data_IF_476966627982
#
_entry.id   IF_476966627982
#
_cell.length_a   1.000
_cell.length_b   1.000
_cell.length_c   1.000
_cell.angle_alpha   90.00
_cell.angle_beta   90.00
_cell.angle_gamma   90.00
#
_symmetry.space_group_name_H-M   'P 1'
#
loop_
_entity.id
_entity.type
_entity.pdbx_description
1 polymer ?
#
# COMPACT_ATOMS: atom_id res chain seq x y z
N UNK A 1 28.33 -6.95 -0.90
CA UNK A 1 27.15 -7.06 -0.85
C UNK A 1 26.57 -7.35 -2.24
N UNK A 2 25.55 -8.44 -1.85
CA UNK A 2 24.69 -8.98 -2.97
C UNK A 2 23.59 -8.08 -3.24
N UNK A 3 23.15 -8.23 -4.60
CA UNK A 3 21.98 -7.05 -5.19
C UNK A 3 20.56 -6.88 -4.69
N UNK A 4 20.75 -8.14 -4.19
CA UNK A 4 19.42 -8.35 -3.01
C UNK A 4 19.66 -7.43 -1.62
N UNK A 5 20.90 -6.83 -1.20
CA UNK A 5 21.24 -6.31 -0.34
C UNK A 5 20.94 -4.65 -0.41
N UNK A 6 21.29 -4.49 -1.80
CA UNK A 6 21.21 -3.03 -2.12
C UNK A 6 20.13 -2.28 -2.94
N UNK A 7 18.94 -3.85 -3.09
CA UNK A 7 17.43 -3.12 -3.37
C UNK A 7 16.73 -3.39 -2.12
N UNK A 8 17.16 -4.16 -1.09
CA UNK A 8 16.77 -3.41 0.12
C UNK A 8 16.90 -2.61 1.38
N UNK A 9 17.86 -2.18 1.02
CA UNK A 9 18.84 -0.67 1.23
C UNK A 9 17.89 0.29 0.81
N UNK A 10 17.51 0.41 -0.70
CA UNK A 10 16.77 1.35 -1.31
C UNK A 10 15.57 1.24 -0.88
N UNK A 11 14.99 -0.10 -0.43
CA UNK A 11 14.16 0.31 -0.09
C UNK A 11 13.57 0.82 1.52
N UNK A 12 14.50 0.54 1.77
CA UNK A 12 14.65 1.34 3.64
C UNK A 12 14.32 2.58 3.98
N UNK A 13 15.41 3.04 2.47
CA UNK A 13 15.81 4.37 2.73
C UNK A 13 14.15 5.06 2.25
N UNK A 14 13.45 4.78 0.97
CA UNK A 14 12.40 4.84 0.68
C UNK A 14 11.18 4.88 2.01
N UNK A 15 11.25 3.81 2.81
CA UNK A 15 10.27 4.03 3.37
C UNK A 15 10.54 4.73 4.70
N UNK A 16 12.08 5.10 4.97
CA UNK A 16 12.80 6.01 6.27
C UNK A 16 11.76 7.33 5.14
N UNK A 17 12.09 8.10 4.33
CA UNK A 17 11.44 9.37 3.57
C UNK A 17 9.94 9.61 3.82
N UNK A 18 9.07 8.85 4.18
CA UNK A 18 7.76 8.54 3.91
C UNK A 18 7.25 8.78 5.36
N UNK A 19 7.51 8.99 6.40
CA UNK A 19 7.34 8.97 7.75
C UNK A 19 6.10 10.52 7.70
N UNK A 20 4.88 10.47 8.10
CA UNK A 20 4.01 11.68 8.29
C UNK A 20 4.81 12.33 9.19
N UNK A 21 5.05 13.48 8.85
CA UNK A 21 5.29 14.69 9.53
C UNK A 21 4.09 14.83 10.74
N UNK A 22 4.44 15.10 11.50
CA UNK A 22 3.51 15.68 12.93
C UNK A 22 3.14 17.30 11.91
N UNK A 23 1.94 17.67 12.16
CA UNK A 23 1.26 18.83 11.97
C UNK A 23 1.85 20.19 12.67
N UNK A 24 2.75 20.98 12.78
CA UNK A 24 3.48 21.98 14.01
C UNK A 24 1.75 22.94 13.79
N UNK A 25 1.59 23.24 15.43
CA UNK A 25 -0.14 24.52 15.24
C UNK A 25 0.12 25.50 15.02
N UNK A 26 -0.69 25.81 13.89
CA UNK A 26 -0.39 27.09 13.50
C UNK A 26 -2.16 27.53 14.21
N UNK A 27 -2.17 28.40 15.73
CA UNK A 27 -3.57 29.06 16.05
C UNK A 27 -4.18 29.86 14.78
N UNK A 28 -5.76 30.00 13.85
CA UNK A 28 -5.69 30.47 13.71
C UNK A 28 -7.53 30.43 14.07
N UNK A 29 -7.87 31.45 15.27
CA UNK A 29 -9.85 31.77 15.02
C UNK A 29 -10.15 31.92 13.91
N UNK A 30 -11.52 31.04 13.41
CA UNK A 30 -12.45 31.32 13.27
C UNK A 30 -13.71 30.64 13.15
N UNK A 31 -14.69 31.21 13.77
CA UNK A 31 -15.95 30.05 14.22
C UNK A 31 -16.33 29.84 12.61
N UNK A 32 -16.59 28.46 12.57
CA UNK A 32 -17.55 27.57 11.34
C UNK A 32 -18.28 26.55 12.27
N UNK A 33 -19.21 26.26 11.49
CA UNK A 33 -20.64 25.26 12.45
C UNK A 33 -20.18 24.04 12.74
N UNK A 34 -20.95 23.72 13.59
CA UNK A 34 -20.85 22.52 14.40
C UNK A 34 -21.45 21.29 13.70
N UNK A 35 -20.49 20.67 12.58
CA UNK A 35 -21.03 19.22 11.83
C UNK A 35 -20.81 18.29 13.27
N UNK A 36 -21.82 18.00 13.90
CA UNK A 36 -22.01 16.82 14.90
C UNK A 36 -22.09 15.85 14.04
N UNK A 37 -20.26 15.12 14.22
CA UNK A 37 -20.51 13.62 13.80
C UNK A 37 -21.57 12.33 14.32
N UNK A 38 -22.11 12.25 13.11
CA UNK A 38 -23.38 11.02 13.36
C UNK A 38 -22.02 9.88 13.51
N UNK A 39 -21.91 9.71 15.13
CA UNK A 39 -20.83 8.60 15.01
C UNK A 39 -22.00 7.64 14.92
N UNK A 40 -22.56 7.18 13.86
CA UNK A 40 -23.21 5.49 14.29
C UNK A 40 -22.02 4.70 14.28
N UNK A 41 -21.93 3.98 15.23
CA UNK A 41 -21.06 2.71 15.99
C UNK A 41 -21.80 1.47 14.54
N UNK A 42 -21.26 1.41 13.57
CA UNK A 42 -20.93 0.68 12.51
C UNK A 42 -19.45 -0.16 13.17
N UNK A 43 -19.28 -1.10 13.01
CA UNK A 43 -17.85 -1.53 13.13
C UNK A 43 -18.11 -1.78 11.66
N UNK A 44 -17.00 -1.29 11.53
CA UNK A 44 -16.68 -0.47 9.92
C UNK A 44 -15.41 -2.26 10.11
N UNK A 45 -16.07 -3.21 9.11
CA UNK A 45 -15.43 -4.19 8.48
C UNK A 45 -14.81 -3.74 7.50
N UNK A 46 -13.77 -4.54 7.38
CA UNK A 46 -12.23 -4.10 6.89
C UNK A 46 -13.10 -4.81 5.38
N UNK A 47 -12.76 -3.59 4.76
CA UNK A 47 -13.18 -3.82 3.09
C UNK A 47 -12.35 -5.20 2.44
N UNK A 48 -11.26 -5.81 2.77
CA UNK A 48 -10.65 -6.75 2.21
C UNK A 48 -11.82 -8.18 2.98
N UNK A 49 -12.36 -8.06 4.23
CA UNK A 49 -13.21 -8.77 4.68
C UNK A 49 -14.47 -9.13 3.54
N UNK A 50 -15.04 -8.12 2.85
CA UNK A 50 -16.18 -7.55 2.55
C UNK A 50 -16.57 -8.01 0.99
N UNK A 51 -15.28 -7.93 0.40
CA UNK A 51 -15.52 -8.26 -0.82
C UNK A 51 -14.54 -9.23 -1.22
N UNK A 52 -15.15 -10.42 -2.09
CA UNK A 52 -13.91 -11.46 -2.63
C UNK A 52 -12.66 -11.24 -2.41
N UNK A 53 -11.72 -12.17 -3.23
CA UNK A 53 -10.70 -12.36 -2.93
C UNK A 53 -10.15 -12.04 -4.61
N UNK A 54 -11.30 -12.59 -5.39
CA UNK A 54 -11.38 -12.32 -6.90
C UNK A 54 -11.66 -10.55 -7.05
N UNK A 55 -13.19 -10.07 -6.54
CA UNK A 55 -12.68 -8.98 -6.34
C UNK A 55 -11.56 -7.71 -5.99
N UNK A 56 -11.21 -7.96 -5.03
CA UNK A 56 -9.95 -7.35 -4.16
C UNK A 56 -8.86 -7.39 -5.60
N UNK A 57 -8.59 -8.65 -6.25
CA UNK A 57 -7.75 -9.12 -7.23
C UNK A 57 -8.06 -7.76 -8.25
N UNK A 58 -8.81 -8.33 -8.82
CA UNK A 58 -9.60 -7.85 -10.28
C UNK A 58 -8.61 -5.57 -9.65
N UNK A 59 -9.24 -4.94 -8.95
CA UNK A 59 -9.15 -4.06 -8.40
C UNK A 59 -7.64 -3.56 -8.30
N UNK A 60 -7.13 -4.98 -7.87
CA UNK A 60 -5.57 -4.59 -7.36
C UNK A 60 -4.88 -4.48 -8.62
N UNK A 61 -5.00 -5.30 -9.49
CA UNK A 61 -4.26 -5.38 -11.12
C UNK A 61 -4.71 -4.38 -11.75
N UNK A 62 -6.06 -3.75 -11.68
CA UNK A 62 -6.56 -2.88 -12.89
C UNK A 62 -5.90 -1.74 -12.10
N UNK A 63 -5.81 -1.20 -10.74
CA UNK A 63 -4.75 0.06 -10.35
C UNK A 63 -2.85 -0.27 -10.81
N UNK A 64 -2.79 -1.40 -10.33
CA UNK A 64 -1.24 -1.83 -10.82
C UNK A 64 -1.10 -1.82 -12.31
N UNK A 65 -1.94 -2.09 -13.06
CA UNK A 65 -1.91 -1.77 -14.57
C UNK A 65 -1.56 -0.46 -15.22
N UNK A 66 -2.20 0.30 -14.19
CA UNK A 66 -2.04 2.04 -14.52
C UNK A 66 -0.80 2.25 -14.36
N UNK A 67 -0.05 1.91 -13.13
CA UNK A 67 2.00 2.11 -12.89
C UNK A 67 2.41 1.88 -13.08
N UNK A 68 2.36 0.12 -14.09
CA UNK A 68 3.09 -0.50 -15.03
C UNK A 68 3.17 0.24 -16.65
N UNK A 69 1.80 0.76 -17.37
CA UNK A 69 1.98 1.15 -18.43
C UNK A 69 2.27 2.70 -18.56
N UNK A 70 2.50 3.47 -16.93
CA UNK A 70 3.29 4.63 -17.10
C UNK A 70 4.56 4.46 -17.17
N UNK A 71 5.42 3.30 -16.96
CA UNK A 71 6.70 3.15 -16.95
C UNK A 71 7.41 3.31 -17.99
N UNK A 72 8.25 4.38 -18.08
CA UNK A 72 8.95 4.39 -19.47
C UNK A 72 10.52 3.56 -19.91
N UNK A 73 10.61 3.26 -21.03
CA UNK A 73 11.86 2.50 -20.93
C UNK A 73 12.97 2.85 -20.34
N UNK A 74 13.43 4.76 -20.41
CA UNK A 74 14.49 5.12 -20.77
C UNK A 74 14.96 5.18 -19.13
N UNK A 75 13.96 4.82 -18.18
CA UNK A 75 13.91 4.38 -16.78
C UNK A 75 14.77 3.56 -16.43
N UNK A 76 14.88 2.35 -17.11
CA UNK A 76 15.03 0.89 -17.10
C UNK A 76 16.78 1.02 -17.51
N UNK A 77 17.19 2.46 -17.89
CA UNK A 77 18.42 2.00 -18.59
C UNK A 77 19.76 2.76 -18.03
N UNK A 78 20.53 1.84 -17.93
CA UNK A 78 22.04 2.57 -16.97
C UNK A 78 21.49 2.00 -15.41
N UNK A 79 20.79 1.73 -15.08
CA UNK A 79 20.50 1.65 -13.56
C UNK A 79 19.91 2.21 -13.03
N UNK A 80 19.14 3.51 -13.80
CA UNK A 80 18.55 4.80 -13.02
C UNK A 80 17.68 4.75 -11.73
N UNK A 81 16.96 3.17 -12.20
CA UNK A 81 15.96 3.36 -10.81
C UNK A 81 16.82 3.51 -9.32
N UNK A 82 18.03 2.98 -9.52
CA UNK A 82 18.75 3.46 -8.17
C UNK A 82 18.69 4.92 -7.70
N UNK A 83 18.96 5.92 -8.58
CA UNK A 83 18.21 7.35 -8.15
C UNK A 83 16.35 7.37 -8.31
N UNK A 84 16.36 8.06 -7.47
CA UNK A 84 15.25 8.18 -7.18
C UNK A 84 14.43 9.85 -8.14
N UNK A 85 15.19 10.27 -8.54
CA UNK A 85 15.21 11.65 -9.51
C UNK A 85 15.21 11.06 -10.64
N UNK A 86 16.11 10.20 -10.93
CA UNK A 86 16.20 9.66 -12.67
C UNK A 86 14.92 8.64 -12.96
N UNK A 87 14.05 8.13 -11.99
CA UNK A 87 13.42 6.82 -12.16
C UNK A 87 12.19 6.73 -11.32
N UNK A 88 11.36 8.20 -11.83
CA UNK A 88 10.03 8.94 -11.11
C UNK A 88 8.98 7.57 -10.99
N UNK A 89 9.01 6.95 -12.06
CA UNK A 89 7.72 6.16 -12.03
C UNK A 89 8.02 4.69 -11.91
N UNK A 90 8.80 4.36 -11.93
CA UNK A 90 10.13 2.88 -11.55
C UNK A 90 9.62 3.17 -9.96
N UNK A 91 9.74 4.92 -9.20
CA UNK A 91 10.47 4.63 -7.74
C UNK A 91 8.71 4.67 -7.39
N UNK A 92 7.46 5.16 -8.05
CA UNK A 92 6.31 5.12 -7.76
C UNK A 92 5.28 3.89 -7.51
N UNK A 93 6.02 3.27 -8.97
CA UNK A 93 5.69 1.54 -8.86
C UNK A 93 6.31 0.97 -7.46
N UNK A 94 7.54 0.95 -7.48
CA UNK A 94 8.26 0.47 -6.13
C UNK A 94 7.75 0.54 -4.78
N UNK A 95 7.38 1.86 -4.66
CA UNK A 95 6.70 2.58 -3.25
C UNK A 95 4.39 1.99 -3.35
N UNK A 96 4.15 1.42 -4.62
CA UNK A 96 2.71 1.05 -4.60
C UNK A 96 3.15 -0.64 -4.12
N UNK A 97 4.38 -1.28 -4.43
CA UNK A 97 4.62 -2.21 -3.37
C UNK A 97 4.65 -2.74 -2.63
N UNK A 98 5.26 -1.62 -1.98
CA UNK A 98 6.00 -1.98 -0.60
C UNK A 98 4.80 -1.11 0.38
N UNK A 99 3.93 -0.35 -0.57
CA UNK A 99 2.24 -0.11 -0.10
C UNK A 99 1.47 -1.15 0.39
N UNK A 100 1.45 -2.29 -0.74
CA UNK A 100 0.68 -3.55 -0.68
C UNK A 100 1.08 -4.19 0.70
N UNK A 101 2.33 -4.53 0.59
CA UNK A 101 2.88 -5.35 1.77
C UNK A 101 2.41 -5.04 2.71
N UNK A 102 2.55 -3.42 3.70
CA UNK A 102 2.37 -2.98 4.51
C UNK A 102 0.89 -2.99 5.04
N UNK A 103 -0.27 -3.05 3.90
CA UNK A 103 -1.52 -2.83 4.05
C UNK A 103 -1.49 -4.58 4.38
N UNK A 104 -1.01 -5.67 3.71
CA UNK A 104 -1.31 -6.73 4.43
C UNK A 104 -0.70 -7.12 5.69
N UNK A 105 0.03 -6.49 6.40
CA UNK A 105 1.20 -6.94 7.65
C UNK A 105 -0.25 -5.64 8.17
N UNK A 106 -0.55 -4.44 8.29
CA UNK A 106 -1.96 -3.91 9.10
C UNK A 106 -2.87 -4.40 9.27
N UNK A 107 -3.48 -5.09 8.44
CA UNK A 107 -5.05 -6.02 8.32
C UNK A 107 -4.89 -7.22 9.32
N UNK A 108 -3.71 -8.12 9.16
CA UNK A 108 -3.34 -8.74 10.12
C UNK A 108 -3.01 -8.87 11.23
N UNK A 109 -2.73 -7.30 11.31
CA UNK A 109 -2.43 -6.67 13.16
C UNK A 109 -3.33 -5.96 13.43
N UNK A 110 -4.74 -5.84 12.53
CA UNK A 110 -6.20 -5.05 13.19
C UNK A 110 -7.08 -6.59 13.97
N UNK A 111 -6.52 -7.81 13.49
CA UNK A 111 -7.21 -8.87 14.00
C UNK A 111 -6.83 -8.93 15.76
N UNK A 112 -8.32 -9.37 16.60
CA UNK A 112 -8.28 -9.74 17.97
C UNK A 112 -7.49 -10.83 18.50
N UNK A 113 -8.04 -11.71 17.62
CA UNK A 113 -7.55 -13.30 17.96
C UNK A 113 -7.29 -13.86 17.24
N UNK A 114 -6.35 -14.87 17.41
CA UNK A 114 -5.89 -16.07 16.77
C UNK A 114 -6.83 -16.44 15.18
N UNK A 115 -8.30 -17.14 15.88
CA UNK A 115 -9.25 -17.33 15.09
C UNK A 115 -9.16 -16.60 13.98
N UNK A 116 -9.62 -14.93 14.41
CA UNK A 116 -9.76 -13.91 13.53
C UNK A 116 -8.27 -13.64 12.13
N UNK A 117 -7.42 -13.95 12.86
CA UNK A 117 -5.72 -13.59 12.01
C UNK A 117 -5.36 -14.72 10.96
N UNK A 118 -6.37 -16.23 11.55
CA UNK A 118 -6.14 -17.49 10.77
C UNK A 118 -6.73 -17.11 9.64
N UNK A 119 -8.26 -16.93 9.44
CA UNK A 119 -8.83 -16.36 8.36
C UNK A 119 -8.39 -14.89 7.66
N UNK A 120 -7.90 -14.26 7.95
CA UNK A 120 -7.35 -13.42 7.10
C UNK A 120 -6.42 -13.87 6.79
N UNK A 121 -5.31 -14.56 7.15
CA UNK A 121 -4.24 -15.47 6.10
C UNK A 121 -4.80 -16.48 5.49
N UNK A 122 -6.01 -17.42 5.35
CA UNK A 122 -6.35 -17.51 4.36
C UNK A 122 -6.59 -16.87 3.49
N UNK A 123 -7.47 -15.79 3.98
CA UNK A 123 -7.88 -14.77 2.78
C UNK A 123 -6.60 -13.90 1.52
N UNK A 124 -5.73 -14.01 2.73
CA UNK A 124 -4.12 -13.57 1.58
C UNK A 124 -3.61 -14.49 1.00
N UNK A 125 -3.90 -15.66 1.17
CA UNK A 125 -3.72 -17.08 0.29
C UNK A 125 -4.90 -16.76 -1.12
N UNK A 126 -6.04 -17.12 -0.80
CA UNK A 126 -6.93 -16.97 -2.26
C UNK A 126 -6.90 -15.79 -2.98
N UNK A 127 -6.54 -14.60 -2.31
CA UNK A 127 -6.00 -12.94 -3.19
C UNK A 127 -4.75 -13.17 -4.16
N UNK A 128 -3.86 -14.08 -3.32
CA UNK A 128 -2.50 -14.23 -4.04
C UNK A 128 -2.72 -15.58 -4.88
N UNK A 129 -3.59 -16.62 -5.14
CA UNK A 129 -3.75 -17.26 -5.84
C UNK A 129 -4.59 -16.45 -7.05
N UNK A 130 -5.93 -15.76 -6.39
CA UNK A 130 -6.47 -15.04 -7.72
C UNK A 130 -5.62 -13.88 -8.81
N UNK A 131 -4.96 -13.51 -7.83
CA UNK A 131 -3.63 -12.58 -8.61
C UNK A 131 -3.19 -13.20 -9.26
N UNK A 132 -2.61 -14.42 -9.33
CA UNK A 132 -1.60 -15.38 -9.83
C UNK A 132 -2.49 -15.90 -11.45
N UNK A 133 -3.78 -16.51 -10.98
CA UNK A 133 -4.46 -16.61 -12.13
C UNK A 133 -4.84 -15.64 -13.38
N UNK A 134 -4.82 -14.67 -13.08
CA UNK A 134 -4.62 -13.22 -13.61
C UNK A 134 -3.50 -12.59 -14.81
N UNK A 135 -2.31 -13.36 -14.22
CA UNK A 135 -1.30 -12.74 -14.97
C UNK A 135 0.60 -12.32 -14.25
#
# INVERSE_FOLDING_TARGET
MSETDMVLASLNELIASSSPSSPSSLSASSSSPSFSPLTSSLKEESIFVKYSAKEVAEQMTYIDSTFIRALPLHEFVATKWTQKELAPNVTRMAVRCTHMVYWAEAELLKAKSLKERMKLVERFFELAEALFEMG
#
